data_IF_085880081168
#
_entry.id   IF_085880081168
#
_cell.length_a   1.000
_cell.length_b   1.000
_cell.length_c   1.000
_cell.angle_alpha   90.00
_cell.angle_beta   90.00
_cell.angle_gamma   90.00
#
_symmetry.space_group_name_H-M   'P 1'
#
loop_
_entity.id
_entity.type
_entity.pdbx_description
1 polymer ?
#
# COMPACT_ATOMS: atom_id res chain seq x y z
N UNK A 1 -0.44 -16.55 -43.03
CA UNK A 1 0.40 -15.61 -42.03
C UNK A 1 -0.43 -14.68 -41.42
N UNK A 2 -1.42 -14.60 -40.90
CA UNK A 2 -1.85 -13.65 -40.03
C UNK A 2 -1.16 -12.72 -39.10
N UNK A 3 -0.20 -11.44 -39.59
CA UNK A 3 0.28 -10.69 -38.84
C UNK A 3 0.00 -10.71 -37.20
N UNK A 4 0.47 -11.34 -36.20
CA UNK A 4 -0.10 -10.82 -35.08
C UNK A 4 0.23 -9.51 -35.27
N UNK A 5 -0.55 -8.42 -34.89
CA UNK A 5 -0.46 -7.10 -34.77
C UNK A 5 0.25 -7.03 -33.45
N UNK A 6 1.73 -6.76 -33.18
CA UNK A 6 2.06 -6.56 -32.18
C UNK A 6 1.89 -4.98 -31.44
N UNK A 7 0.73 -4.94 -30.88
CA UNK A 7 0.47 -3.39 -30.15
C UNK A 7 1.81 -3.27 -29.36
N UNK A 8 2.78 -1.88 -30.11
CA UNK A 8 3.41 -1.77 -29.54
C UNK A 8 2.92 -1.23 -27.77
N UNK A 9 3.61 -2.31 -26.64
CA UNK A 9 2.95 -2.05 -25.35
C UNK A 9 3.97 -0.88 -25.16
N UNK A 10 3.03 0.36 -25.04
CA UNK A 10 3.38 1.41 -24.44
C UNK A 10 4.10 1.63 -23.05
N UNK A 11 5.61 2.30 -22.83
CA UNK A 11 5.78 1.95 -21.72
C UNK A 11 5.51 2.20 -20.79
N UNK A 12 4.40 3.54 -20.85
CA UNK A 12 4.06 4.49 -19.97
C UNK A 12 2.66 3.45 -19.10
N UNK A 13 2.40 2.31 -19.86
CA UNK A 13 1.38 1.36 -19.40
C UNK A 13 1.70 0.55 -17.97
N UNK A 14 3.44 -0.08 -18.33
CA UNK A 14 4.22 -0.33 -17.46
C UNK A 14 4.34 0.73 -15.95
N UNK A 15 4.85 1.53 -16.52
CA UNK A 15 5.34 3.01 -15.38
C UNK A 15 4.06 2.73 -14.85
N UNK A 16 2.73 3.09 -15.49
CA UNK A 16 1.33 3.20 -14.93
C UNK A 16 0.95 2.02 -13.74
N UNK A 17 1.30 0.57 -14.00
CA UNK A 17 1.37 -0.45 -13.44
C UNK A 17 2.23 -0.70 -12.08
N UNK A 18 3.34 0.08 -12.13
CA UNK A 18 3.72 -0.03 -10.70
C UNK A 18 3.47 0.71 -10.04
N UNK A 19 2.91 2.31 -10.55
CA UNK A 19 2.45 2.71 -9.41
C UNK A 19 1.30 2.92 -9.02
N UNK A 20 0.83 1.98 -9.39
CA UNK A 20 -0.86 1.44 -9.11
C UNK A 20 -1.07 0.28 -8.21
N UNK A 21 0.33 -0.55 -8.93
CA UNK A 21 0.93 -1.68 -7.79
C UNK A 21 1.13 -0.88 -6.19
N UNK A 22 1.96 0.63 -6.21
CA UNK A 22 2.73 0.58 -5.42
C UNK A 22 1.41 1.52 -4.13
N UNK A 23 0.36 2.43 -5.02
CA UNK A 23 -0.50 2.29 -4.07
C UNK A 23 -1.33 1.66 -3.26
N UNK A 24 -1.88 0.67 -4.03
CA UNK A 24 -2.65 -0.19 -3.79
C UNK A 24 -1.89 -1.11 -2.77
N UNK A 25 -1.13 -1.38 -2.78
CA UNK A 25 0.01 -2.06 -1.49
C UNK A 25 -0.17 -0.80 0.04
N UNK A 26 0.52 0.38 -0.39
CA UNK A 26 0.54 1.49 0.63
C UNK A 26 -0.68 1.42 1.42
N UNK A 27 -2.04 1.62 0.70
CA UNK A 27 -3.01 1.57 1.07
C UNK A 27 -3.48 0.54 1.92
N UNK A 28 -3.50 -0.75 1.43
CA UNK A 28 -3.42 -2.07 1.84
C UNK A 28 -3.36 -2.14 3.54
N UNK A 29 -1.77 -1.87 3.63
CA UNK A 29 -0.90 -1.72 4.83
C UNK A 29 -1.41 -0.89 6.03
N UNK A 30 -1.79 0.69 5.34
CA UNK A 30 -2.60 1.21 5.85
C UNK A 30 -3.53 0.84 6.74
N UNK A 31 -4.78 0.10 5.88
CA UNK A 31 -5.82 -0.77 6.53
C UNK A 31 -5.65 -1.78 7.56
N UNK A 32 -4.13 -2.19 7.35
CA UNK A 32 -3.79 -3.38 8.19
C UNK A 32 -3.38 -3.02 9.66
N UNK A 33 -2.67 -1.69 9.45
CA UNK A 33 -2.37 -1.00 10.45
C UNK A 33 -3.37 -0.17 11.52
N UNK A 34 -4.02 0.37 10.64
CA UNK A 34 -5.90 0.87 11.20
C UNK A 34 -6.25 -0.13 12.46
N UNK A 35 -6.74 -1.86 11.57
CA UNK A 35 -7.30 -2.99 12.25
C UNK A 35 -6.15 -3.18 13.73
N UNK A 36 -4.89 -3.26 13.43
CA UNK A 36 -3.99 -3.61 14.48
C UNK A 36 -3.87 -2.85 15.65
N UNK A 37 -4.08 -1.43 15.54
CA UNK A 37 -4.06 -0.22 16.31
C UNK A 37 -5.37 -0.45 17.26
N UNK A 38 -6.48 -1.04 16.61
CA UNK A 38 -8.01 -1.15 17.04
C UNK A 38 -8.00 -1.93 17.88
N UNK A 39 -7.09 -2.91 17.21
CA UNK A 39 -7.27 -4.25 17.99
C UNK A 39 -6.61 -4.01 19.41
N UNK A 40 -5.25 -3.45 19.33
CA UNK A 40 -4.32 -2.52 20.35
C UNK A 40 -5.29 -2.10 21.30
N UNK A 41 -5.85 -0.98 21.12
CA UNK A 41 -6.96 -0.30 21.70
C UNK A 41 -7.78 -1.19 22.31
N UNK A 42 -8.69 -2.14 22.20
CA UNK A 42 -9.75 -2.90 22.52
C UNK A 42 -8.82 -3.89 23.66
N UNK A 43 -7.64 -4.15 23.53
CA UNK A 43 -6.96 -5.07 24.05
C UNK A 43 -6.13 -4.16 25.87
N UNK A 44 -6.23 -2.63 25.66
CA UNK A 44 -5.32 -2.00 26.28
C UNK A 44 -4.17 -2.01 26.38
N UNK A 45 -3.48 -2.12 24.98
CA UNK A 45 -1.64 -2.17 24.96
C UNK A 45 -1.38 -1.77 24.46
N UNK A 46 -0.97 -0.80 25.21
CA UNK A 46 -0.16 0.87 25.13
C UNK A 46 0.83 1.29 23.76
N UNK A 47 1.94 -0.16 24.41
CA UNK A 47 3.14 -0.43 23.71
C UNK A 47 2.88 -0.37 22.19
N UNK A 48 2.25 -1.19 22.31
CA UNK A 48 1.11 -1.80 20.75
C UNK A 48 0.94 -0.75 19.76
N UNK A 49 -0.05 0.02 20.82
CA UNK A 49 -0.52 1.36 19.83
C UNK A 49 0.47 2.09 19.78
N UNK A 50 1.39 2.33 20.71
CA UNK A 50 2.71 3.51 20.13
C UNK A 50 3.12 3.09 18.82
N UNK A 51 3.64 1.59 19.02
CA UNK A 51 4.82 1.05 17.89
C UNK A 51 3.54 1.64 16.68
N UNK A 52 2.33 0.74 16.31
CA UNK A 52 1.70 0.62 15.30
C UNK A 52 0.97 2.36 14.90
N UNK A 53 1.13 2.81 15.75
CA UNK A 53 0.71 4.27 15.24
C UNK A 53 1.84 5.27 14.53
N UNK A 54 3.04 4.68 15.52
CA UNK A 54 3.68 5.28 15.11
C UNK A 54 4.31 4.99 13.27
N UNK A 55 4.39 3.76 13.20
CA UNK A 55 4.44 2.53 11.79
C UNK A 55 3.48 3.31 10.69
N UNK A 56 2.21 3.86 10.92
CA UNK A 56 0.89 4.39 10.38
C UNK A 56 1.83 5.75 10.06
N UNK A 57 2.12 6.46 11.01
CA UNK A 57 2.34 8.12 10.66
C UNK A 57 3.48 7.88 9.51
N UNK A 58 4.83 7.16 9.47
CA UNK A 58 6.00 7.15 9.12
C UNK A 58 5.41 6.45 7.49
N UNK A 59 4.66 5.70 7.26
CA UNK A 59 3.51 5.30 5.95
C UNK A 59 2.63 6.53 5.46
N UNK A 60 2.09 7.30 5.99
CA UNK A 60 1.26 8.35 5.67
C UNK A 60 2.22 9.88 4.94
N UNK A 61 3.69 9.80 6.03
CA UNK A 61 4.41 10.93 5.66
C UNK A 61 5.68 10.86 4.36
N UNK A 62 5.44 9.96 3.48
CA UNK A 62 6.00 9.45 2.69
C UNK A 62 5.94 10.41 1.64
N UNK A 63 6.73 11.10 1.21
CA UNK A 63 6.89 12.85 0.17
C UNK A 63 6.30 12.44 -1.27
#
# INVERSE_FOLDING_TARGET
MEKQQLFPVNPLYSVLAELVLDEVVRLYRIEQLKKAIDDALLSRDEEKFLQLSEELRMLKCEP
#
